data_IF_931518925232
#
_entry.id   IF_931518925232
#
_cell.length_a   1.000
_cell.length_b   1.000
_cell.length_c   1.000
_cell.angle_alpha   90.00
_cell.angle_beta   90.00
_cell.angle_gamma   90.00
#
_symmetry.space_group_name_H-M   'P 1'
#
loop_
_entity.id
_entity.type
_entity.pdbx_description
1 polymer ?
#
# COMPACT_ATOMS: atom_id res chain seq x y z
N UNK A 1 -46.14 -17.26 16.75
CA UNK A 1 -45.36 -18.08 15.90
C UNK A 1 -43.87 -17.57 15.17
N UNK A 2 -43.85 -16.63 14.50
CA UNK A 2 -42.99 -15.98 14.33
C UNK A 2 -41.65 -15.53 15.55
N UNK A 3 -41.91 -14.48 16.29
CA UNK A 3 -41.22 -14.21 17.38
C UNK A 3 -40.56 -15.34 18.05
N UNK A 4 -40.80 -16.37 18.21
CA UNK A 4 -40.29 -17.70 18.88
C UNK A 4 -39.50 -17.87 17.82
N UNK A 5 -39.74 -18.15 16.13
CA UNK A 5 -38.22 -18.52 15.52
C UNK A 5 -37.27 -17.65 15.57
N UNK A 6 -37.89 -16.11 15.60
CA UNK A 6 -36.60 -15.21 15.58
C UNK A 6 -35.61 -15.47 16.53
N UNK A 7 -36.49 -15.57 17.93
CA UNK A 7 -35.40 -15.90 19.22
C UNK A 7 -34.61 -16.68 19.16
N UNK A 8 -34.86 -18.15 18.73
CA UNK A 8 -34.53 -19.61 18.51
C UNK A 8 -33.15 -19.02 17.64
N UNK A 9 -33.60 -18.64 16.73
CA UNK A 9 -32.21 -18.14 15.03
C UNK A 9 -31.04 -17.32 16.07
N UNK A 10 -31.70 -16.20 16.69
CA UNK A 10 -30.88 -15.21 17.19
C UNK A 10 -29.80 -16.30 18.30
N UNK A 11 -29.99 -16.57 19.06
CA UNK A 11 -29.59 -17.40 19.97
C UNK A 11 -29.00 -18.43 19.54
N UNK A 12 -29.11 -19.46 18.63
CA UNK A 12 -28.40 -19.97 18.10
C UNK A 12 -27.24 -19.18 16.81
N UNK A 13 -27.26 -18.55 16.38
CA UNK A 13 -26.48 -17.11 16.23
C UNK A 13 -25.38 -16.97 16.65
N UNK A 14 -25.76 -16.89 18.03
CA UNK A 14 -25.01 -15.86 19.48
C UNK A 14 -24.26 -17.04 19.73
N UNK A 15 -24.88 -18.45 19.99
CA UNK A 15 -23.75 -19.51 20.32
C UNK A 15 -22.87 -19.89 19.05
N UNK A 16 -23.00 -19.90 17.81
CA UNK A 16 -22.04 -20.90 17.03
C UNK A 16 -21.14 -18.89 16.82
N UNK A 17 -21.31 -17.72 16.98
CA UNK A 17 -20.07 -17.29 17.55
C UNK A 17 -19.12 -17.02 18.07
N UNK A 18 -19.84 -16.93 19.26
CA UNK A 18 -19.61 -17.34 20.55
C UNK A 18 -18.66 -18.74 20.39
N UNK A 19 -18.87 -19.80 19.75
CA UNK A 19 -18.18 -21.09 20.15
C UNK A 19 -16.84 -20.65 19.33
N UNK A 20 -17.14 -20.05 18.15
CA UNK A 20 -15.66 -19.52 16.99
C UNK A 20 -14.49 -18.91 17.86
N UNK A 21 -15.30 -18.03 18.54
CA UNK A 21 -14.38 -16.88 19.54
C UNK A 21 -13.90 -17.76 20.68
N UNK A 22 -14.34 -18.75 21.21
CA UNK A 22 -14.36 -19.37 22.49
C UNK A 22 -12.23 -19.52 22.41
N UNK A 23 -11.45 -19.77 21.67
CA UNK A 23 -10.06 -20.27 21.75
C UNK A 23 -9.19 -18.71 20.98
N UNK A 24 -9.07 -18.18 21.21
CA UNK A 24 -7.96 -16.89 20.77
C UNK A 24 -6.81 -17.42 20.36
N UNK A 25 -5.94 -17.55 19.70
CA UNK A 25 -4.94 -17.72 19.33
C UNK A 25 -3.78 -15.87 19.07
N UNK A 26 -3.11 -16.34 19.72
CA UNK A 26 -2.31 -14.91 20.01
C UNK A 26 -0.79 -15.54 19.09
N UNK A 27 -0.47 -14.46 18.33
CA UNK A 27 0.80 -15.16 17.18
C UNK A 27 1.97 -13.57 17.76
N UNK A 28 3.06 -14.47 17.48
CA UNK A 28 3.89 -12.88 18.55
C UNK A 28 4.94 -13.59 17.36
N UNK A 29 5.47 -12.15 16.33
CA UNK A 29 6.86 -12.57 15.63
C UNK A 29 8.10 -12.27 16.10
N UNK A 30 9.15 -13.34 16.05
CA UNK A 30 10.34 -12.98 16.04
C UNK A 30 11.67 -11.95 14.82
N UNK A 31 11.24 -11.21 14.89
CA UNK A 31 12.06 -10.38 13.61
C UNK A 31 13.77 -10.98 13.44
N UNK A 32 14.57 -10.87 14.53
CA UNK A 32 15.75 -10.77 14.73
C UNK A 32 15.86 -12.78 14.06
N UNK A 33 15.26 -13.30 14.70
CA UNK A 33 15.55 -14.69 14.32
C UNK A 33 15.66 -14.85 13.02
N UNK A 34 14.58 -14.55 12.28
CA UNK A 34 14.19 -14.46 10.84
C UNK A 34 15.32 -14.00 9.93
N UNK A 35 15.79 -12.60 10.23
CA UNK A 35 16.74 -12.39 9.49
C UNK A 35 18.34 -13.01 9.75
N UNK A 36 18.14 -13.71 11.06
CA UNK A 36 20.01 -14.61 10.98
C UNK A 36 19.73 -15.77 10.62
N UNK A 37 18.44 -16.27 10.38
CA UNK A 37 18.26 -17.89 9.37
C UNK A 37 18.19 -17.83 8.29
N UNK A 38 17.42 -17.09 7.88
CA UNK A 38 16.93 -16.57 6.26
C UNK A 38 17.45 -15.36 5.40
N UNK A 39 18.41 -14.52 5.89
CA UNK A 39 18.89 -13.39 5.11
C UNK A 39 18.85 -13.66 3.48
N UNK A 40 19.67 -14.66 2.89
CA UNK A 40 19.83 -15.28 2.28
C UNK A 40 18.55 -15.65 0.97
N UNK A 41 18.12 -16.56 1.89
CA UNK A 41 17.27 -17.33 1.58
C UNK A 41 15.90 -16.57 1.51
N UNK A 42 15.56 -15.62 1.35
CA UNK A 42 13.83 -15.02 1.36
C UNK A 42 13.47 -15.26 0.03
N UNK A 43 11.93 -15.78 0.31
CA UNK A 43 10.82 -15.70 -1.14
C UNK A 43 11.18 -14.57 -1.68
N UNK A 44 10.71 -14.81 -2.82
CA UNK A 44 10.19 -13.39 -3.90
C UNK A 44 8.79 -13.31 -3.55
N UNK A 45 8.58 -11.98 -3.40
CA UNK A 45 7.06 -11.79 -2.95
C UNK A 45 6.67 -10.72 -3.65
N UNK A 46 4.73 -10.71 -4.08
CA UNK A 46 4.27 -10.26 -4.94
C UNK A 46 3.29 -9.21 -4.76
N UNK A 47 3.26 -7.68 -4.34
CA UNK A 47 2.26 -7.02 -4.27
C UNK A 47 1.19 -6.52 -4.81
N UNK A 48 -0.38 -7.13 -4.82
CA UNK A 48 -1.09 -6.28 -5.66
C UNK A 48 -1.66 -5.36 -4.85
N UNK A 49 -1.96 -3.90 -5.81
CA UNK A 49 -2.86 -2.94 -5.30
C UNK A 49 -3.78 -3.02 -6.23
N UNK A 50 -4.98 -2.96 -5.81
CA UNK A 50 -6.48 -2.69 -6.41
C UNK A 50 -6.87 -1.36 -6.08
N UNK A 51 -7.00 -0.52 -6.98
CA UNK A 51 -7.95 0.47 -7.33
C UNK A 51 -9.16 0.21 -8.17
N UNK A 52 -10.22 0.67 -7.48
CA UNK A 52 -11.17 0.53 -8.24
C UNK A 52 -12.06 2.19 -8.94
N UNK A 53 -12.19 2.75 -8.22
CA UNK A 53 -12.27 4.12 -8.73
C UNK A 53 -11.86 5.52 -8.26
N UNK A 54 -11.33 6.04 -9.12
CA UNK A 54 -10.47 7.72 -8.94
C UNK A 54 -10.76 8.43 -8.12
N UNK A 55 -12.10 8.06 -8.08
CA UNK A 55 -13.32 9.54 -7.93
C UNK A 55 -13.56 9.40 -5.88
N UNK A 56 -13.24 7.79 -5.70
CA UNK A 56 -13.53 7.73 -4.50
C UNK A 56 -12.03 7.11 -3.61
N UNK A 57 -11.34 6.86 -4.31
CA UNK A 57 -9.59 6.67 -4.09
C UNK A 57 -9.02 7.82 -5.04
N UNK A 58 -8.71 8.82 -4.55
CA UNK A 58 -7.67 9.77 -5.77
C UNK A 58 -6.52 8.94 -5.76
N UNK A 59 -5.50 9.30 -7.29
CA UNK A 59 -4.54 8.96 -7.27
C UNK A 59 -3.20 8.79 -6.77
N UNK A 60 -3.67 10.18 -5.79
CA UNK A 60 -2.66 10.56 -4.86
C UNK A 60 -2.23 9.74 -3.80
N UNK A 61 -3.51 9.35 -3.47
CA UNK A 61 -2.97 8.10 -2.22
C UNK A 61 -2.47 6.42 -3.42
N UNK A 62 -3.43 6.32 -4.09
CA UNK A 62 -2.86 5.36 -4.89
C UNK A 62 -1.19 4.97 -5.12
N UNK A 63 -0.75 6.17 -5.54
CA UNK A 63 0.80 6.39 -6.07
C UNK A 63 1.36 6.34 -4.32
N UNK A 64 0.95 6.93 -3.20
CA UNK A 64 1.46 7.41 -2.23
C UNK A 64 1.52 6.20 -1.37
N UNK A 65 0.52 4.86 -1.23
CA UNK A 65 0.60 3.65 -1.57
C UNK A 65 1.31 3.08 -1.94
N UNK A 66 1.51 2.81 -3.03
CA UNK A 66 2.52 1.91 -3.85
C UNK A 66 3.78 2.04 -3.63
N UNK A 67 4.00 3.34 -3.72
CA UNK A 67 5.81 4.46 -3.07
C UNK A 67 5.78 3.97 -1.82
N UNK A 68 4.88 3.69 -0.99
CA UNK A 68 5.75 3.05 0.46
C UNK A 68 5.87 1.93 0.38
N UNK A 69 5.13 0.95 -0.54
CA UNK A 69 5.19 -0.49 -0.75
C UNK A 69 6.55 -0.80 -1.26
N UNK A 70 6.86 0.01 -2.51
CA UNK A 70 8.39 -0.45 -2.95
C UNK A 70 9.42 0.31 -1.89
N UNK A 71 8.94 1.01 -1.32
CA UNK A 71 10.31 1.55 -0.07
C UNK A 71 10.16 0.27 1.56
N UNK A 72 9.68 -0.79 1.18
CA UNK A 72 9.64 -2.06 1.94
C UNK A 72 11.02 -2.18 2.14
N UNK A 73 11.68 -2.65 3.73
CA UNK A 73 12.92 -3.35 3.59
C UNK A 73 13.27 -4.58 3.25
N UNK A 74 13.27 -5.18 2.47
CA UNK A 74 13.22 -6.56 0.98
C UNK A 74 13.99 -6.11 0.18
N UNK A 75 14.54 -7.01 -0.40
CA UNK A 75 15.78 -7.28 -1.48
C UNK A 75 14.94 -6.74 -2.84
N UNK A 76 15.27 -5.79 -3.44
CA UNK A 76 14.69 -5.13 -4.87
C UNK A 76 14.53 -6.48 -5.88
N UNK A 77 15.34 -7.58 -5.86
CA UNK A 77 15.13 -8.56 -6.75
C UNK A 77 14.23 -9.71 -6.22
N UNK A 78 13.53 -9.45 -5.02
CA UNK A 78 12.66 -10.16 -4.78
C UNK A 78 11.66 -9.53 -4.12
N UNK A 79 11.17 -8.15 -4.54
CA UNK A 79 10.06 -7.29 -4.66
C UNK A 79 9.50 -7.10 -5.65
N UNK A 80 8.05 -7.44 -5.92
CA UNK A 80 7.21 -7.01 -7.10
C UNK A 80 6.17 -6.18 -6.74
N UNK A 81 6.02 -5.43 -6.98
CA UNK A 81 4.46 -4.30 -7.00
C UNK A 81 3.98 -3.89 -8.31
N UNK A 82 2.69 -4.80 -8.71
CA UNK A 82 1.48 -4.91 -9.17
C UNK A 82 0.52 -3.53 -9.12
N UNK A 83 -0.06 -2.69 -10.04
CA UNK A 83 -1.25 -2.09 -9.76
C UNK A 83 -2.25 -2.74 -10.42
N UNK A 84 -3.11 -2.80 -9.92
CA UNK A 84 -4.64 -3.77 -10.96
C UNK A 84 -5.88 -2.09 -10.64
N UNK A 85 -5.77 -1.36 -11.92
CA UNK A 85 -6.58 -0.39 -11.85
C UNK A 85 -8.15 -0.74 -12.73
N UNK A 86 -9.26 -1.13 -11.86
CA UNK A 86 -10.30 -1.83 -12.17
C UNK A 86 -11.38 -0.33 -12.83
N UNK A 87 -10.72 1.29 -12.53
CA UNK A 87 -11.78 2.09 -12.75
C UNK A 87 -11.21 2.49 -14.22
N UNK A 88 -9.84 1.81 -15.19
CA UNK A 88 -9.10 2.41 -15.98
C UNK A 88 -9.15 3.38 -16.28
N UNK A 89 -8.56 4.65 -15.04
CA UNK A 89 -8.80 5.67 -15.46
C UNK A 89 -6.91 6.13 -15.99
N UNK A 90 -7.56 7.16 -17.20
CA UNK A 90 -6.18 8.06 -17.81
C UNK A 90 -5.44 8.51 -16.55
N UNK A 91 -6.01 9.04 -15.82
CA UNK A 91 -5.72 9.71 -14.44
C UNK A 91 -4.77 9.10 -13.78
N UNK A 92 -4.76 7.93 -13.71
CA UNK A 92 -4.39 6.80 -12.26
C UNK A 92 -3.21 6.54 -12.97
N UNK A 93 -3.56 6.42 -14.89
CA UNK A 93 -2.07 5.85 -15.33
C UNK A 93 -1.32 7.29 -15.60
N UNK A 94 -1.27 8.20 -15.78
CA UNK A 94 -0.42 9.38 -15.86
C UNK A 94 0.50 9.97 -14.39
N UNK A 95 -0.54 9.77 -13.49
CA UNK A 95 -0.08 10.42 -11.85
C UNK A 95 0.75 8.90 -11.45
N UNK A 96 0.81 7.33 -12.24
CA UNK A 96 1.50 6.73 -11.79
C UNK A 96 2.92 6.49 -12.80
N UNK A 97 2.71 7.21 -13.93
CA UNK A 97 4.08 7.72 -14.70
C UNK A 97 4.84 8.64 -13.98
N UNK A 98 4.00 9.57 -13.35
CA UNK A 98 4.79 10.73 -12.47
C UNK A 98 5.64 10.01 -11.40
N UNK A 99 4.71 9.33 -10.28
CA UNK A 99 5.22 8.20 -9.48
C UNK A 99 6.53 7.91 -9.74
N UNK A 100 6.66 6.85 -10.88
CA UNK A 100 7.65 6.14 -11.83
C UNK A 100 9.13 6.68 -11.30
N UNK A 101 8.86 8.31 -11.66
CA UNK A 101 9.96 9.28 -11.68
C UNK A 101 10.26 9.73 -10.32
N UNK A 102 9.24 9.97 -9.79
CA UNK A 102 9.54 10.53 -8.22
C UNK A 102 10.13 9.42 -7.72
N UNK A 103 10.00 8.07 -7.55
CA UNK A 103 10.36 7.16 -7.20
C UNK A 103 12.18 6.89 -6.94
N UNK A 104 12.31 7.43 -8.13
CA UNK A 104 14.19 7.49 -8.09
C UNK A 104 14.72 8.12 -6.98
N UNK A 105 13.59 9.13 -6.90
CA UNK A 105 14.64 10.06 -5.47
C UNK A 105 13.97 9.40 -4.35
N UNK A 106 12.73 9.20 -4.42
CA UNK A 106 12.15 9.25 -2.58
C UNK A 106 12.83 7.69 -2.45
N UNK A 107 12.55 6.56 -3.35
CA UNK A 107 12.75 5.36 -2.51
C UNK A 107 14.53 5.36 -1.55
N UNK A 108 15.82 5.78 -2.59
CA UNK A 108 17.12 5.85 -1.80
C UNK A 108 17.25 7.13 -0.81
N UNK A 109 16.24 7.80 -0.62
CA UNK A 109 15.91 8.65 0.37
C UNK A 109 15.70 7.78 1.66
N UNK A 110 14.35 7.16 1.50
CA UNK A 110 13.58 6.05 3.14
C UNK A 110 14.89 5.44 2.68
N UNK A 111 15.56 4.84 1.90
CA UNK A 111 16.72 3.67 2.32
C UNK A 111 17.78 4.46 3.10
N UNK A 112 18.43 5.08 2.53
CA UNK A 112 19.30 6.05 3.68
C UNK A 112 19.07 6.53 4.87
N UNK A 113 17.62 6.96 5.24
CA UNK A 113 17.58 7.88 6.35
C UNK A 113 16.74 7.22 7.01
N UNK A 114 16.45 5.79 6.46
CA UNK A 114 15.49 5.22 7.20
C UNK A 114 13.87 5.57 7.74
N UNK A 115 13.27 6.35 7.11
CA UNK A 115 12.37 6.96 6.97
C UNK A 115 10.71 6.24 7.13
N UNK A 116 10.35 6.57 8.61
CA UNK A 116 8.93 6.25 9.05
C UNK A 116 8.41 7.60 9.16
N UNK A 117 6.91 7.32 9.03
CA UNK A 117 6.26 6.85 7.86
C UNK A 117 6.59 6.60 6.63
N UNK A 118 6.67 5.38 5.53
CA UNK A 118 7.29 5.58 3.89
C UNK A 118 6.43 5.67 3.12
N UNK A 119 5.18 6.63 3.85
CA UNK A 119 4.75 6.80 2.21
C UNK A 119 4.90 8.66 2.52
N UNK A 120 5.01 8.87 1.46
CA UNK A 120 5.47 10.09 1.40
C UNK A 120 4.31 10.81 1.71
N UNK A 121 3.00 11.14 1.96
CA UNK A 121 2.20 11.75 2.24
C UNK A 121 1.83 11.88 3.51
N UNK A 122 1.74 10.79 4.37
CA UNK A 122 1.88 10.45 5.81
C UNK A 122 2.74 10.95 5.63
N UNK A 123 4.30 10.84 5.75
CA UNK A 123 5.38 11.88 6.10
C UNK A 123 5.46 13.04 6.30
N UNK A 124 5.11 13.95 4.94
CA UNK A 124 5.18 15.46 5.19
C UNK A 124 3.89 15.76 5.54
N UNK A 125 2.82 15.44 6.23
CA UNK A 125 2.05 15.58 6.46
C UNK A 125 2.37 15.62 8.31
N UNK A 126 3.10 14.62 8.83
CA UNK A 126 4.14 14.77 10.05
C UNK A 126 5.45 15.55 10.41
N UNK A 127 6.06 15.36 9.36
CA UNK A 127 7.25 15.87 9.26
C UNK A 127 7.55 16.93 9.90
N UNK A 128 8.49 17.41 10.90
CA UNK A 128 9.34 18.60 11.11
C UNK A 128 10.62 18.56 10.37
N UNK A 129 11.16 19.91 10.36
CA UNK A 129 12.13 19.73 9.30
C UNK A 129 13.39 19.47 10.41
N UNK A 130 13.76 18.60 9.32
CA UNK A 130 15.27 18.12 10.09
C UNK A 130 16.62 19.05 10.49
N UNK A 131 16.58 19.07 11.99
CA UNK A 131 17.37 19.89 12.37
C UNK A 131 19.04 20.11 12.35
N UNK A 132 19.31 17.92 12.47
CA UNK A 132 20.52 17.27 12.53
C UNK A 132 21.24 17.68 11.52
N UNK A 133 21.13 16.90 10.33
CA UNK A 133 22.00 16.94 9.68
C UNK A 133 22.14 17.68 8.66
N UNK A 134 23.50 18.28 7.73
CA UNK A 134 22.91 18.97 6.58
C UNK A 134 23.03 18.25 5.38
N UNK A 135 22.90 17.32 5.60
CA UNK A 135 23.16 16.12 4.60
C UNK A 135 21.64 15.93 4.16
N UNK A 136 20.93 15.42 5.37
CA UNK A 136 19.54 14.85 5.31
C UNK A 136 18.63 16.37 4.88
N UNK A 137 19.35 17.60 5.44
CA UNK A 137 18.35 18.78 4.98
C UNK A 137 18.48 19.05 3.29
N UNK A 138 20.11 19.15 3.18
CA UNK A 138 20.34 18.95 1.68
C UNK A 138 19.39 17.80 0.74
N UNK A 139 19.14 16.46 0.82
CA UNK A 139 18.34 15.32 0.32
C UNK A 139 16.88 15.45 0.27
N UNK A 140 16.57 16.34 1.85
CA UNK A 140 15.55 16.70 2.33
C UNK A 140 14.50 17.88 1.54
N UNK A 141 15.09 19.01 1.32
CA UNK A 141 14.85 20.10 0.28
C UNK A 141 14.94 19.31 -0.87
N UNK A 142 15.61 18.61 -1.62
CA UNK A 142 15.21 18.33 -3.00
C UNK A 142 13.92 16.93 -3.17
N UNK A 143 13.41 16.21 -1.83
CA UNK A 143 12.54 15.47 -1.93
C UNK A 143 10.87 16.37 -2.13
N UNK A 144 10.98 17.52 -0.67
CA UNK A 144 10.21 18.49 -0.69
C UNK A 144 9.72 19.39 -1.70
N UNK A 145 10.82 19.77 -2.49
CA UNK A 145 10.27 20.61 -3.96
C UNK A 145 9.22 20.03 -4.57
N UNK A 146 9.09 18.83 -5.00
CA UNK A 146 7.67 18.14 -6.21
C UNK A 146 6.46 18.20 -5.29
N UNK A 147 6.60 18.39 -3.40
CA UNK A 147 5.26 17.83 -3.10
C UNK A 147 4.74 19.67 -1.96
N UNK A 148 5.58 20.33 -1.64
CA UNK A 148 5.24 21.27 -0.62
C UNK A 148 4.24 22.55 -1.54
N UNK A 149 4.52 22.76 -3.09
CA UNK A 149 3.75 23.45 -3.84
C UNK A 149 2.46 22.77 -4.10
N UNK A 150 0.95 23.21 -3.49
CA UNK A 150 -0.20 22.94 -3.79
C UNK A 150 -0.25 23.20 -5.69
N UNK A 151 0.10 24.05 -5.81
CA UNK A 151 0.07 24.49 -7.51
C UNK A 151 0.81 23.62 -7.78
N UNK A 152 1.72 22.81 -7.70
CA UNK A 152 2.56 21.37 -8.55
C UNK A 152 1.58 20.40 -8.54
N UNK A 153 0.49 19.71 -7.70
CA UNK A 153 -0.13 18.67 -7.95
C UNK A 153 -1.17 19.37 -8.47
N UNK A 154 -1.61 20.80 -8.74
CA UNK A 154 -2.35 21.12 -10.00
C UNK A 154 -1.66 21.46 -11.40
N UNK A 155 -0.45 21.53 -10.84
CA UNK A 155 0.17 21.33 -12.57
C UNK A 155 0.03 20.00 -12.85
N UNK A 156 0.55 18.68 -11.56
CA UNK A 156 0.57 17.92 -12.60
C UNK A 156 -0.20 17.17 -12.99
N UNK A 157 -1.65 17.09 -12.35
CA UNK A 157 -2.83 16.94 -12.97
C UNK A 157 -3.20 17.66 -14.22
N UNK A 158 -2.96 19.34 -14.21
CA UNK A 158 -3.51 19.98 -15.84
C UNK A 158 -2.33 19.30 -16.21
N UNK A 159 -1.58 18.90 -16.27
CA UNK A 159 -0.40 18.52 -17.01
C UNK A 159 -0.70 16.97 -17.65
N UNK A 160 -0.65 15.82 -16.55
CA UNK A 160 -1.66 14.73 -17.05
C UNK A 160 -2.98 14.73 -18.20
N UNK A 161 -4.07 15.61 -17.61
CA UNK A 161 -4.91 16.24 -18.38
C UNK A 161 -4.72 17.15 -19.63
N UNK A 162 -4.02 17.84 -19.51
CA UNK A 162 -3.02 17.82 -21.16
C UNK A 162 -2.76 17.10 -21.70
N UNK A 163 -2.13 15.88 -21.35
CA UNK A 163 -1.27 14.85 -22.19
C UNK A 163 -2.22 14.24 -22.76
N UNK A 164 -3.09 14.38 -21.46
CA UNK A 164 -4.35 13.31 -21.80
C UNK A 164 -5.09 13.56 -23.21
N UNK A 165 -5.38 14.75 -23.20
CA UNK A 165 -6.26 15.59 -24.57
C UNK A 165 -5.15 15.89 -25.72
N UNK A 166 -3.62 15.51 -25.67
CA UNK A 166 -2.89 15.73 -26.92
C UNK A 166 -2.79 14.29 -27.80
N UNK A 167 -2.47 13.33 -26.71
CA UNK A 167 -2.48 12.14 -27.19
C UNK A 167 -3.33 10.88 -26.27
N UNK A 168 -4.67 10.62 -26.46
CA UNK A 168 -5.10 10.31 -25.71
C UNK A 168 -4.45 8.34 -25.62
N UNK A 169 -4.47 7.62 -24.23
CA UNK A 169 -3.88 6.14 -24.20
C UNK A 169 -4.89 5.05 -25.76
N UNK A 170 -3.93 4.72 -26.13
CA UNK A 170 -4.44 3.69 -27.10
C UNK A 170 -5.36 2.70 -25.97
N UNK A 171 -6.56 2.35 -25.34
CA UNK A 171 -7.47 1.32 -24.93
C UNK A 171 -7.01 0.19 -25.74
N UNK A 172 -6.93 -0.83 -25.14
CA UNK A 172 -6.80 -2.01 -25.39
C UNK A 172 -7.40 -2.41 -24.72
N UNK A 173 -8.88 -3.17 -25.34
CA UNK A 173 -9.53 -3.82 -24.52
C UNK A 173 -9.97 -4.73 -23.37
N UNK A 174 -10.25 -4.85 -22.34
CA UNK A 174 -9.72 -5.06 -21.60
C UNK A 174 -10.97 -6.65 -21.36
N UNK A 175 -10.09 -7.55 -20.99
CA UNK A 175 -10.54 -9.08 -20.79
C UNK A 175 -11.13 -8.62 -20.12
N UNK A 176 -12.51 -9.57 -19.52
CA UNK A 176 -13.05 -9.73 -18.21
C UNK A 176 -12.97 -10.42 -17.37
N UNK A 177 -11.15 -11.04 -17.24
CA UNK A 177 -10.19 -12.07 -16.27
C UNK A 177 -9.38 -11.14 -15.66
N UNK A 178 -9.26 -9.90 -15.12
CA UNK A 178 -7.65 -9.21 -14.81
C UNK A 178 -7.64 -10.01 -13.65
N UNK A 179 -8.70 -10.54 -12.57
CA UNK A 179 -8.37 -11.20 -11.45
C UNK A 179 -7.29 -12.55 -11.96
N UNK A 180 -7.52 -13.39 -12.63
CA UNK A 180 -7.16 -14.81 -12.78
C UNK A 180 -5.75 -15.14 -13.62
N UNK A 181 -5.84 -13.98 -14.51
CA UNK A 181 -4.44 -14.29 -15.73
C UNK A 181 -3.27 -13.80 -14.91
N UNK A 182 -3.32 -13.35 -13.86
CA UNK A 182 -1.71 -12.63 -12.80
C UNK A 182 -1.74 -13.42 -12.11
N UNK A 183 -2.49 -14.39 -11.89
CA UNK A 183 -1.69 -15.52 -10.49
C UNK A 183 -1.53 -16.21 -10.71
N UNK A 184 -0.33 -16.85 -12.08
CA UNK A 184 -0.26 -18.20 -12.20
C UNK A 184 1.07 -18.73 -11.46
N UNK A 185 2.14 -18.14 -11.30
CA UNK A 185 3.41 -18.30 -10.77
C UNK A 185 3.58 -17.94 -8.91
N UNK A 186 3.22 -17.32 -8.59
CA UNK A 186 3.36 -17.46 -7.19
C UNK A 186 3.80 -17.56 -5.68
N UNK A 187 4.61 -17.60 -5.25
CA UNK A 187 5.22 -18.13 -3.63
C UNK A 187 4.45 -17.56 -2.91
N UNK A 188 3.90 -16.13 -2.69
CA UNK A 188 3.89 -15.60 -1.52
C UNK A 188 2.70 -14.02 -2.31
N UNK A 189 1.51 -13.85 -2.13
CA UNK A 189 0.61 -13.02 -2.32
C UNK A 189 0.43 -11.86 -1.76
N UNK A 190 0.18 -10.77 -1.52
CA UNK A 190 0.02 -9.37 -0.75
C UNK A 190 -1.19 -8.88 -1.22
N UNK A 191 -1.91 -8.73 -0.96
CA UNK A 191 -3.19 -7.68 -1.22
C UNK A 191 -3.29 -6.39 -0.10
N UNK A 192 -3.00 -5.10 -0.66
CA UNK A 192 -2.28 -4.01 -0.04
C UNK A 192 -3.88 -2.63 -0.49
N UNK A 193 -4.99 -2.86 0.63
CA UNK A 193 -5.83 -1.52 -0.19
C UNK A 193 -5.68 -0.30 -0.27
N UNK A 194 -6.12 0.45 -1.59
CA UNK A 194 -5.73 2.37 -0.93
C UNK A 194 -5.63 2.63 -0.54
N UNK A 195 -6.44 2.35 0.69
CA UNK A 195 -6.40 3.31 2.04
C UNK A 195 -5.59 2.58 2.95
N UNK A 196 -4.96 1.32 2.65
CA UNK A 196 -4.46 1.03 3.83
C UNK A 196 -2.46 2.42 4.32
N UNK A 197 -2.89 3.29 4.80
CA UNK A 197 -2.24 4.44 5.53
C UNK A 197 -0.90 3.53 6.11
N UNK A 198 0.52 3.04 5.88
CA UNK A 198 1.46 2.41 6.11
C UNK A 198 2.22 3.07 7.52
N UNK A 199 0.86 3.25 8.85
CA UNK A 199 1.72 4.24 9.61
C UNK A 199 2.36 3.58 10.79
N UNK A 200 2.85 1.99 11.12
CA UNK A 200 3.51 1.56 11.69
C UNK A 200 4.10 0.19 10.94
N UNK A 201 5.27 -0.29 10.69
CA UNK A 201 5.86 -1.42 10.79
C UNK A 201 5.16 -2.41 10.48
N UNK A 202 4.86 -2.50 9.44
CA UNK A 202 4.16 -3.74 8.24
C UNK A 202 5.69 -4.15 8.12
N UNK A 203 5.92 -5.06 8.56
CA UNK A 203 7.33 -5.88 8.22
C UNK A 203 6.86 -6.97 7.39
N UNK A 204 6.89 -6.96 6.01
CA UNK A 204 6.53 -7.98 5.03
C UNK A 204 7.41 -9.05 5.09
N UNK A 205 8.63 -9.22 6.13
CA UNK A 205 9.75 -10.15 6.72
C UNK A 205 8.74 -11.38 7.19
N UNK A 206 7.86 -10.63 8.13
CA UNK A 206 6.80 -11.29 9.15
C UNK A 206 5.98 -12.25 8.32
N UNK A 207 5.51 -11.65 7.30
CA UNK A 207 4.37 -12.22 6.48
C UNK A 207 4.28 -14.01 5.88
N UNK A 208 5.95 -14.55 6.05
CA UNK A 208 6.35 -15.86 6.10
C UNK A 208 5.78 -16.92 6.86
N UNK A 209 4.42 -17.24 6.73
CA UNK A 209 3.70 -18.72 7.57
C UNK A 209 3.42 -19.53 6.07
N UNK A 210 4.28 -20.88 5.96
CA UNK A 210 4.73 -21.72 4.98
C UNK A 210 3.00 -22.56 4.41
N UNK A 211 2.02 -21.94 4.69
CA UNK A 211 0.78 -22.87 4.74
C UNK A 211 -0.32 -22.17 4.25
N UNK A 212 -0.47 -20.91 4.46
CA UNK A 212 -2.06 -20.01 4.48
C UNK A 212 -1.99 -18.66 3.97
N UNK A 213 -3.07 -17.84 3.59
CA UNK A 213 -2.97 -16.59 4.00
C UNK A 213 -2.84 -16.02 5.34
N UNK A 214 -1.71 -15.25 5.72
CA UNK A 214 -1.41 -14.71 6.58
C UNK A 214 -2.32 -13.28 6.51
N UNK A 215 -3.64 -12.94 7.43
CA UNK A 215 -4.59 -11.30 7.53
C UNK A 215 -3.81 -10.97 8.71
N UNK A 216 -3.39 -9.74 8.30
CA UNK A 216 -2.95 -8.68 9.05
C UNK A 216 -4.40 -7.82 9.29
N UNK A 217 -3.82 -6.99 11.10
CA UNK A 217 -4.88 -6.35 11.36
C UNK A 217 -5.12 -4.85 10.61
N UNK A 218 -5.91 -4.57 9.67
CA UNK A 218 -6.00 -3.44 9.61
C UNK A 218 -6.12 -2.25 10.63
N UNK A 219 -4.87 -1.59 11.22
CA UNK A 219 -5.36 -0.48 11.91
C UNK A 219 -5.45 1.10 10.83
N UNK A 220 -7.03 1.17 11.23
CA UNK A 220 -7.53 2.50 10.47
C UNK A 220 -6.91 3.27 11.70
N UNK A 221 -6.40 4.10 11.12
CA UNK A 221 -6.03 5.65 11.82
C UNK A 221 -7.01 6.56 11.64
N UNK A 222 -8.35 5.77 12.39
CA UNK A 222 -9.50 7.15 12.71
C UNK A 222 -8.86 8.22 13.61
N UNK A 223 -8.52 8.91 12.81
CA UNK A 223 -7.69 10.86 13.54
C UNK A 223 -9.67 10.89 13.88
N UNK A 224 -10.16 10.93 14.14
CA UNK A 224 -11.20 12.00 15.62
C UNK A 224 -10.34 12.95 15.25
N UNK A 225 -11.42 13.90 14.11
CA UNK A 225 -10.92 15.01 14.32
C UNK A 225 -11.44 15.87 15.76
N UNK A 226 -11.27 16.31 16.58
CA UNK A 226 -11.41 17.26 17.69
C UNK A 226 -11.07 18.62 17.68
#
# INVERSE_FOLDING_TARGET
MGLFFSELWFSFYWFVTTVVRWNPIYRNTFKDRLSHRYEKALPGIDIFVCTADPVIEPPVMVISTVLSVMAYDYPPEKLSVYLSDDGGSDLTFYAMLEASRFSKIWLPFCKKFKVEPRSPEAYFRTAVEPLGEPIMAKDWSTVKLPKQCPQLEDKQEKRAYDIIQRDPPKLIPSKSSSRMSLCIDFLVLAFATCSIRNESNINIRLLFSRENMVQLPQTFAWKTHC
#
